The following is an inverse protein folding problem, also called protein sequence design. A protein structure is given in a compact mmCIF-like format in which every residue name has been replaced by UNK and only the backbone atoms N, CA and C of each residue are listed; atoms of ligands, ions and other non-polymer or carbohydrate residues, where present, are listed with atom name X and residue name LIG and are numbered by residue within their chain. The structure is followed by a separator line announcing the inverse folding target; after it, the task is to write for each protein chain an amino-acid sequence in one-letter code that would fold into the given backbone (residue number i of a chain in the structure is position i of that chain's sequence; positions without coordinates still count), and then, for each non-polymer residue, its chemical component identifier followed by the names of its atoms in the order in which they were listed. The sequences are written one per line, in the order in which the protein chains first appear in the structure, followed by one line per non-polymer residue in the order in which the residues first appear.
data_IF_672122621959
#
_entry.id   IF_672122621959
#
_cell.length_a   1.000
_cell.length_b   1.000
_cell.length_c   1.000
_cell.angle_alpha   90.00
_cell.angle_beta   90.00
_cell.angle_gamma   90.00
#
_symmetry.space_group_name_H-M   'P 1'
#
loop_
_entity.id
_entity.type
_entity.pdbx_description
1 polymer ?
#
# COMPACT_ATOMS: atom_id res chain seq x y z
N UNK A 1 52.86 -13.98 4.51
CA UNK A 1 51.40 -14.28 5.64
C UNK A 1 50.59 -14.38 4.44
N UNK A 2 49.73 -15.33 4.80
CA UNK A 2 48.71 -15.86 3.31
C UNK A 2 47.90 -16.12 4.07
N UNK A 3 46.55 -15.69 4.22
CA UNK A 3 44.99 -15.81 4.65
C UNK A 3 44.34 -15.51 3.94
N UNK A 4 44.33 -15.60 2.71
CA UNK A 4 43.35 -15.71 1.82
C UNK A 4 42.28 -16.87 1.66
N UNK A 5 41.45 -17.09 2.98
CA UNK A 5 40.05 -17.45 2.95
C UNK A 5 39.51 -17.46 1.53
N UNK A 6 39.56 -18.40 1.19
CA UNK A 6 38.29 -18.67 -0.58
C UNK A 6 37.06 -19.02 0.17
N UNK A 7 36.31 -18.07 0.15
CA UNK A 7 34.65 -18.66 0.22
C UNK A 7 34.22 -19.64 -0.33
N UNK A 8 33.78 -20.28 0.43
CA UNK A 8 32.67 -21.46 -0.95
C UNK A 8 32.09 -21.21 -1.38
N UNK A 9 31.56 -21.34 -2.95
CA UNK A 9 30.32 -20.78 -3.40
C UNK A 9 29.54 -21.85 -3.02
N UNK A 10 28.52 -21.04 -2.19
CA UNK A 10 26.76 -21.18 -1.82
C UNK A 10 26.09 -21.43 -3.31
N UNK A 11 25.65 -22.56 -3.32
CA UNK A 11 24.93 -22.68 -4.41
C UNK A 11 23.36 -21.99 -3.31
N UNK A 12 22.88 -21.36 -3.60
CA UNK A 12 21.58 -20.75 -3.39
C UNK A 12 20.59 -21.49 -4.18
N UNK A 13 19.49 -22.13 -3.74
CA UNK A 13 18.76 -23.08 -4.68
C UNK A 13 17.94 -21.76 -4.37
N UNK A 14 17.59 -20.90 -5.11
CA UNK A 14 16.14 -20.12 -5.39
C UNK A 14 15.26 -19.95 -5.89
N UNK A 15 14.45 -20.40 -4.75
CA UNK A 15 12.71 -21.01 -4.91
C UNK A 15 11.96 -19.76 -5.42
N UNK A 16 12.02 -19.46 -6.24
CA UNK A 16 11.12 -18.49 -6.89
C UNK A 16 9.91 -19.31 -7.30
N UNK A 17 9.41 -19.17 -6.55
CA UNK A 17 7.96 -19.39 -7.18
C UNK A 17 7.16 -18.71 -8.39
N UNK A 18 7.17 -19.44 -9.42
CA UNK A 18 6.82 -18.54 -10.36
C UNK A 18 5.29 -17.67 -10.54
N UNK A 19 5.16 -16.47 -10.01
CA UNK A 19 4.41 -16.06 -10.27
C UNK A 19 3.65 -15.93 -11.45
N UNK A 20 2.64 -16.68 -11.75
CA UNK A 20 2.09 -16.80 -12.58
C UNK A 20 0.88 -15.49 -12.87
N UNK A 21 1.44 -14.38 -13.32
CA UNK A 21 0.52 -13.20 -13.65
C UNK A 21 -0.41 -14.03 -14.90
N UNK A 22 -1.88 -13.08 -14.20
CA UNK A 22 -3.18 -13.24 -15.69
C UNK A 22 -2.56 -13.05 -16.58
N UNK A 23 -2.52 -13.27 -17.28
CA UNK A 23 -3.06 -12.80 -18.83
C UNK A 23 -3.98 -11.72 -19.60
N UNK A 24 -3.57 -11.09 -19.87
CA UNK A 24 -5.38 -9.69 -20.61
C UNK A 24 -5.91 -10.55 -21.01
N UNK A 25 -6.12 -11.22 -21.66
CA UNK A 25 -7.37 -12.40 -21.84
C UNK A 25 -8.38 -13.36 -20.85
N UNK A 26 -7.57 -13.62 -19.68
CA UNK A 26 -8.18 -14.45 -18.74
C UNK A 26 -8.46 -12.85 -17.62
N UNK A 27 -8.02 -12.29 -17.79
CA UNK A 27 -8.62 -11.06 -16.98
C UNK A 27 -9.46 -10.74 -17.52
N UNK A 28 -9.77 -10.48 -19.30
CA UNK A 28 -11.07 -9.85 -19.91
C UNK A 28 -12.27 -10.81 -19.46
N UNK A 29 -11.95 -12.22 -19.55
CA UNK A 29 -12.77 -13.19 -19.42
C UNK A 29 -13.38 -13.51 -17.89
N UNK A 30 -12.92 -13.14 -16.77
CA UNK A 30 -13.19 -12.61 -15.30
C UNK A 30 -13.96 -11.50 -14.92
N UNK A 31 -13.21 -10.21 -16.00
CA UNK A 31 -14.71 -9.42 -15.92
C UNK A 31 -16.15 -9.45 -16.53
N UNK A 32 -15.71 -10.26 -17.75
CA UNK A 32 -16.89 -10.60 -18.86
C UNK A 32 -18.12 -11.70 -17.79
N UNK A 33 -17.95 -12.47 -16.97
CA UNK A 33 -18.37 -13.34 -16.67
C UNK A 33 -18.95 -12.87 -14.82
N UNK A 34 -18.48 -11.81 -14.12
CA UNK A 34 -18.95 -11.47 -12.93
C UNK A 34 -19.97 -10.61 -12.92
N UNK A 35 -21.23 -10.62 -13.08
CA UNK A 35 -22.61 -10.34 -13.62
C UNK A 35 -22.37 -8.77 -12.55
N UNK A 36 -21.99 -8.77 -11.69
CA UNK A 36 -22.03 -7.29 -10.84
C UNK A 36 -20.90 -6.35 -11.16
N UNK A 37 -21.64 -5.34 -12.53
CA UNK A 37 -20.08 -4.52 -12.96
C UNK A 37 -20.18 -3.28 -11.90
N UNK A 38 -19.14 -4.18 -11.51
CA UNK A 38 -18.75 -2.91 -10.42
C UNK A 38 -17.93 -1.43 -11.53
N UNK A 39 -18.25 -0.16 -10.68
CA UNK A 39 -18.61 1.08 -11.32
C UNK A 39 -17.03 1.79 -11.05
N UNK A 40 -15.96 1.22 -11.62
CA UNK A 40 -14.70 1.76 -11.30
C UNK A 40 -14.66 3.34 -11.63
N UNK A 41 -15.44 3.43 -12.47
CA UNK A 41 -15.32 4.73 -13.08
C UNK A 41 -16.06 5.94 -11.93
N UNK A 42 -16.84 5.57 -10.98
CA UNK A 42 -17.55 5.91 -9.56
C UNK A 42 -16.60 5.82 -8.36
N UNK A 43 -15.52 4.90 -8.73
CA UNK A 43 -14.72 4.13 -7.26
C UNK A 43 -13.54 5.42 -7.54
N UNK A 44 -13.42 5.77 -9.08
CA UNK A 44 -12.14 6.82 -9.62
C UNK A 44 -12.70 7.77 -8.85
N UNK A 45 -14.26 8.44 -10.08
CA UNK A 45 -13.97 9.67 -9.12
C UNK A 45 -14.71 10.11 -7.68
N UNK A 46 -15.34 9.37 -6.91
CA UNK A 46 -15.45 9.22 -5.51
C UNK A 46 -14.17 9.33 -5.14
N UNK A 47 -13.20 8.67 -4.97
CA UNK A 47 -11.53 8.55 -4.41
C UNK A 47 -11.11 9.70 -4.48
N UNK A 48 -11.19 10.44 -5.95
CA UNK A 48 -10.71 11.52 -6.15
C UNK A 48 -11.03 12.99 -4.99
N UNK A 49 -12.35 12.95 -4.97
CA UNK A 49 -13.27 13.40 -4.36
C UNK A 49 -12.99 13.49 -2.69
N UNK A 50 -12.94 12.44 -2.14
CA UNK A 50 -12.79 12.08 -1.00
C UNK A 50 -11.15 11.97 -0.88
N UNK A 51 -10.36 12.24 -1.28
CA UNK A 51 -9.12 12.05 -0.73
C UNK A 51 -8.47 12.65 -1.93
N UNK A 52 -8.00 12.30 -3.32
CA UNK A 52 -6.90 13.14 -3.94
C UNK A 52 -6.99 14.86 -3.69
N UNK A 53 -8.48 15.15 -3.69
CA UNK A 53 -8.57 16.81 -3.70
C UNK A 53 -8.43 17.55 -1.94
N UNK A 54 -7.85 16.21 -1.20
CA UNK A 54 -8.30 17.00 0.52
C UNK A 54 -6.75 17.35 0.70
N UNK A 55 -6.45 19.04 1.13
CA UNK A 55 -5.48 19.10 1.52
C UNK A 55 -4.52 17.94 2.50
N UNK A 56 -5.32 17.44 3.32
CA UNK A 56 -4.57 16.28 4.22
C UNK A 56 -4.35 15.19 3.74
N UNK A 57 -4.58 14.72 2.76
CA UNK A 57 -4.42 13.60 1.52
C UNK A 57 -3.21 14.06 1.16
N UNK A 58 -3.06 15.24 0.55
CA UNK A 58 -2.05 15.67 -0.48
C UNK A 58 -0.75 15.86 0.53
N UNK A 59 -1.07 16.38 1.91
CA UNK A 59 -0.05 16.76 2.94
C UNK A 59 0.66 15.35 2.68
N UNK A 60 0.24 13.84 3.53
CA UNK A 60 0.77 13.21 3.74
C UNK A 60 1.20 12.20 2.76
N UNK A 61 1.04 12.48 1.06
CA UNK A 61 1.36 11.24 0.13
C UNK A 61 2.28 12.38 -0.78
N UNK A 62 3.06 13.59 -0.21
CA UNK A 62 4.38 14.60 -0.24
C UNK A 62 5.22 13.70 -0.11
N UNK A 63 5.07 13.36 1.03
CA UNK A 63 6.02 12.88 2.67
C UNK A 63 6.39 11.98 2.79
N UNK A 64 5.59 10.95 2.28
CA UNK A 64 6.40 9.33 2.05
C UNK A 64 6.93 8.89 0.93
N UNK A 65 7.52 8.18 1.17
CA UNK A 65 8.63 7.68 0.20
C UNK A 65 8.00 6.88 -1.01
N UNK A 66 8.82 6.38 -2.45
CA UNK A 66 8.53 5.44 -2.71
C UNK A 66 8.72 4.09 -2.20
N UNK A 67 9.40 3.87 -1.18
CA UNK A 67 10.07 2.61 -0.77
C UNK A 67 8.87 2.30 0.14
N UNK A 68 8.37 3.45 1.12
CA UNK A 68 7.26 2.88 2.57
C UNK A 68 6.12 3.04 1.49
N UNK A 69 5.52 3.48 0.31
CA UNK A 69 4.20 3.03 -0.35
C UNK A 69 4.52 1.66 -1.60
N UNK A 70 5.51 1.45 -1.63
CA UNK A 70 5.69 0.06 -2.27
C UNK A 70 5.54 -0.97 -1.45
N UNK A 71 6.30 -1.14 -0.30
CA UNK A 71 6.49 -1.75 0.66
C UNK A 71 4.88 -2.20 1.12
N UNK A 72 3.96 -0.81 1.44
CA UNK A 72 2.70 -0.86 1.89
C UNK A 72 1.94 -1.30 1.54
N UNK A 73 1.81 -1.21 -0.11
CA UNK A 73 1.60 -1.80 -1.40
C UNK A 73 1.29 -3.39 -1.18
N UNK A 74 2.77 -3.92 -1.24
CA UNK A 74 2.62 -5.24 -0.94
C UNK A 74 2.45 -6.03 0.14
N UNK A 75 2.24 -5.35 1.56
CA UNK A 75 1.28 -5.74 2.26
C UNK A 75 0.00 -6.23 1.75
N UNK A 76 -0.81 -5.27 1.06
CA UNK A 76 -2.36 -5.52 0.98
C UNK A 76 -2.26 -6.36 -0.19
N UNK A 77 -1.27 -6.54 -1.30
CA UNK A 77 -1.46 -7.50 -2.68
C UNK A 77 -0.85 -8.58 -2.51
N UNK A 78 0.14 -9.20 -0.85
CA UNK A 78 0.22 -10.09 -0.71
C UNK A 78 -1.50 -11.09 0.16
N UNK A 79 -2.19 -10.04 0.54
CA UNK A 79 -3.47 -10.77 1.25
C UNK A 79 -4.19 -10.48 0.08
N UNK A 80 -4.43 -10.15 -1.27
CA UNK A 80 -5.49 -9.75 -2.35
C UNK A 80 -6.01 -8.39 -2.11
N UNK A 81 -5.36 -7.66 -1.74
CA UNK A 81 -6.26 -6.32 -1.12
C UNK A 81 -7.27 -6.33 0.06
N UNK A 82 -7.37 -7.41 0.81
CA UNK A 82 -7.98 -7.68 1.83
C UNK A 82 -7.60 -7.13 3.13
N UNK A 83 -8.84 -6.31 3.38
CA UNK A 83 -8.66 -5.73 5.02
C UNK A 83 -8.92 -5.88 6.22
N UNK A 84 -9.96 -7.39 5.46
CA UNK A 84 -10.88 -7.70 6.28
C UNK A 84 -10.62 -8.37 7.68
N UNK A 85 -8.92 -8.71 7.70
CA UNK A 85 -8.36 -9.41 8.83
C UNK A 85 -7.49 -8.28 9.77
N UNK A 86 -7.63 -8.16 11.03
CA UNK A 86 -6.70 -7.57 11.86
C UNK A 86 -5.22 -7.24 12.20
N UNK A 87 -4.88 -8.20 10.80
CA UNK A 87 -3.54 -8.08 10.86
C UNK A 87 -2.92 -6.85 9.97
N UNK A 88 -4.24 -5.67 8.93
CA UNK A 88 -3.56 -4.74 8.75
C UNK A 88 -3.62 -3.72 9.57
N UNK A 89 -4.51 -3.91 10.58
CA UNK A 89 -4.98 -2.98 11.41
C UNK A 89 -3.22 -3.28 12.48
N UNK A 90 -3.02 -4.23 13.05
CA UNK A 90 -1.54 -4.81 13.49
C UNK A 90 -0.25 -4.27 12.69
N UNK A 91 -0.07 -4.43 11.52
CA UNK A 91 0.64 -3.50 10.88
C UNK A 91 0.75 -2.23 10.96
N UNK A 92 -0.47 -1.16 11.03
CA UNK A 92 -0.28 0.18 10.68
C UNK A 92 0.21 0.46 12.12
N UNK A 93 -0.18 0.22 13.27
CA UNK A 93 -0.28 0.29 14.78
C UNK A 93 1.42 -0.01 14.77
N UNK A 94 1.91 -0.64 14.25
CA UNK A 94 3.52 -0.94 14.81
C UNK A 94 4.28 -0.05 13.39
N UNK A 95 4.03 0.21 12.70
CA UNK A 95 4.46 1.40 11.96
C UNK A 95 4.29 2.70 12.42
N UNK A 96 3.03 2.72 12.71
CA UNK A 96 3.04 4.05 13.92
C UNK A 96 3.77 4.12 14.87
N UNK A 97 3.92 2.97 15.85
CA UNK A 97 4.71 2.86 17.20
C UNK A 97 6.38 2.99 16.98
N UNK A 98 6.75 1.92 15.49
CA UNK A 98 7.92 2.41 15.64
C UNK A 98 8.71 3.62 15.07
N UNK A 99 7.71 4.61 14.21
CA UNK A 99 8.12 5.59 13.66
C UNK A 99 8.32 6.71 14.81
N UNK A 100 7.76 6.52 16.14
CA UNK A 100 7.63 7.31 17.15
C UNK A 100 9.01 7.23 17.96
N UNK A 101 9.78 5.84 17.73
CA UNK A 101 11.13 5.58 18.98
C UNK A 101 11.87 5.74 17.60
N UNK A 102 12.35 5.30 16.35
CA UNK A 102 13.12 5.03 15.79
C UNK A 102 14.00 6.42 15.15
N UNK A 103 14.76 6.38 14.38
CA UNK A 103 15.71 7.31 14.23
C UNK A 103 15.86 7.46 12.05
N UNK A 104 15.17 6.31 12.10
CA UNK A 104 14.47 6.12 10.11
C UNK A 104 13.37 7.47 10.29
N UNK A 105 14.63 8.45 9.42
CA UNK A 105 13.63 9.15 8.77
C UNK A 105 12.97 8.58 8.00
N UNK A 106 12.79 8.08 6.61
CA UNK A 106 11.72 7.70 5.64
C UNK A 106 10.32 6.94 6.53
N UNK A 107 10.60 6.04 7.41
CA UNK A 107 9.66 5.91 8.15
C UNK A 107 9.04 7.00 9.27
N UNK A 108 9.83 7.82 9.54
CA UNK A 108 9.09 8.93 10.32
C UNK A 108 8.35 9.65 9.83
N UNK A 109 8.70 10.23 8.53
CA UNK A 109 8.27 10.95 7.28
C UNK A 109 6.96 9.82 6.81
N UNK A 110 6.89 8.51 6.47
CA UNK A 110 5.39 7.65 6.61
C UNK A 110 4.22 7.67 7.33
N UNK A 111 5.21 7.71 8.79
CA UNK A 111 4.22 7.63 10.34
C UNK A 111 2.30 8.49 9.52
N UNK A 112 2.71 9.55 9.18
CA UNK A 112 1.28 10.64 9.08
C UNK A 112 0.16 9.84 7.89
N UNK A 113 1.43 9.38 6.79
CA UNK A 113 0.52 8.62 5.70
C UNK A 113 -0.23 6.87 6.07
N UNK A 114 0.40 6.48 7.28
CA UNK A 114 -0.13 5.42 8.08
C UNK A 114 -1.69 5.32 9.06
N UNK A 115 -1.02 6.90 9.50
CA UNK A 115 -2.02 7.31 10.53
C UNK A 115 -3.67 7.71 9.57
N UNK A 116 -3.30 8.43 8.31
CA UNK A 116 -4.18 8.71 8.08
C UNK A 116 -5.07 7.56 6.69
N UNK A 117 -4.32 6.37 6.27
CA UNK A 117 -5.05 5.58 5.39
C UNK A 117 -5.84 4.74 6.87
N UNK A 118 -5.30 4.58 8.32
CA UNK A 118 -5.83 4.02 9.08
C UNK A 118 -6.92 4.40 9.71
N UNK A 119 -6.87 5.80 9.28
CA UNK A 119 -8.10 6.55 10.26
C UNK A 119 -9.43 6.47 8.69
N UNK A 120 -9.07 6.91 7.80
CA UNK A 120 -10.19 7.22 6.40
C UNK A 120 -10.26 5.35 5.79
N UNK A 121 -9.67 4.67 5.49
CA UNK A 121 -9.42 3.30 4.97
C UNK A 121 -10.45 1.95 6.10
N UNK A 122 -9.68 2.32 7.51
CA UNK A 122 -9.77 1.14 8.40
C UNK A 122 -10.70 2.00 9.74
N UNK A 123 -11.16 2.85 9.45
CA UNK A 123 -11.81 3.82 10.74
C UNK A 123 -10.88 3.04 12.18
N UNK A 124 -9.73 3.15 11.83
CA UNK A 124 -8.71 3.04 13.32
C UNK A 124 -8.63 4.32 13.72
N UNK A 125 -8.93 4.15 15.46
CA UNK A 125 -8.35 4.95 16.21
C UNK A 125 -7.10 5.12 16.69
N UNK A 126 -6.17 5.57 16.37
CA UNK A 126 -4.82 5.45 16.50
C UNK A 126 -4.22 5.45 18.18
N UNK A 127 -5.31 6.08 18.75
CA UNK A 127 -4.87 6.83 20.69
C UNK A 127 -5.85 6.01 21.39
N UNK A 128 -6.69 4.65 20.61
CA UNK A 128 -7.36 3.81 21.48
C UNK A 128 -6.34 2.64 21.37
N UNK A 129 -6.58 1.95 22.48
CA UNK A 129 -6.28 0.37 22.47
C UNK A 129 -7.43 -0.71 21.51
N UNK A 130 -6.63 -1.72 20.50
CA UNK A 130 -7.62 -2.37 19.78
C UNK A 130 -8.72 -2.93 20.28
N UNK A 131 -10.15 -1.96 20.05
CA UNK A 131 -11.13 -2.59 20.14
C UNK A 131 -11.29 -4.07 19.61
N UNK A 132 -12.10 -5.06 20.17
CA UNK A 132 -12.30 -6.47 20.07
C UNK A 132 -12.45 -7.06 19.00
N UNK A 133 -12.16 -8.01 17.83
CA UNK A 133 -12.50 -8.25 16.69
C UNK A 133 -13.47 -7.44 15.76
N UNK A 134 -13.54 -6.55 14.82
CA UNK A 134 -14.10 -6.01 13.71
C UNK A 134 -14.18 -7.64 13.00
N UNK A 135 -15.41 -8.29 12.97
CA UNK A 135 -16.02 -9.04 11.95
C UNK A 135 -16.30 -8.07 10.45
N UNK A 136 -15.17 -7.84 9.87
CA UNK A 136 -15.60 -7.22 8.74
C UNK A 136 -16.02 -8.23 7.47
N UNK A 137 -17.24 -8.09 7.03
CA UNK A 137 -17.63 -9.12 6.07
C UNK A 137 -17.02 -8.71 4.60
N UNK A 138 -16.99 -10.02 4.02
CA UNK A 138 -15.77 -10.18 2.96
C UNK A 138 -16.48 -10.08 1.60
N UNK A 139 -16.53 -9.28 0.79
CA UNK A 139 -16.93 -9.02 -0.54
C UNK A 139 -15.78 -9.10 -1.49
N UNK A 140 -15.72 -9.71 -2.68
CA UNK A 140 -14.81 -9.42 -3.86
C UNK A 140 -15.13 -8.24 -3.78
N UNK A 141 -16.09 -7.42 -4.21
CA UNK A 141 -16.02 -5.79 -3.78
C UNK A 141 -15.60 -5.08 -3.69
N UNK A 142 -15.61 -5.50 -2.20
CA UNK A 142 -14.37 -4.70 -1.17
C UNK A 142 -13.15 -4.61 -1.99
N UNK A 143 -12.39 -5.81 -1.81
CA UNK A 143 -11.05 -6.23 -1.74
C UNK A 143 -10.88 -5.18 -3.60
N UNK A 144 -12.08 -5.39 -4.82
CA UNK A 144 -11.52 -4.87 -5.74
C UNK A 144 -11.33 -3.64 -5.52
N UNK A 145 -12.56 -2.68 -4.90
CA UNK A 145 -12.36 -1.06 -4.54
C UNK A 145 -11.16 -1.35 -3.78
N UNK A 146 -10.71 -1.73 -2.97
CA UNK A 146 -9.23 -1.70 -1.89
C UNK A 146 -8.27 -1.41 -3.14
N UNK A 147 -8.63 -2.49 -3.66
CA UNK A 147 -6.99 -2.69 -5.27
C UNK A 147 -7.23 -1.37 -5.62
N UNK A 148 -8.11 -0.95 -6.77
CA UNK A 148 -8.39 -0.15 -7.19
C UNK A 148 -7.85 1.60 -6.36
N UNK A 149 -8.41 1.73 -4.93
CA UNK A 149 -7.82 2.70 -4.18
C UNK A 149 -6.38 2.85 -3.42
N UNK A 150 -6.17 2.21 -3.89
CA UNK A 150 -4.47 1.45 -3.41
C UNK A 150 -3.86 2.05 -4.51
N UNK A 151 -4.47 1.27 -5.62
CA UNK A 151 -3.23 1.50 -6.95
C UNK A 151 -3.70 3.00 -7.55
N UNK A 152 -4.51 3.86 -7.18
CA UNK A 152 -4.71 5.10 -7.24
C UNK A 152 -3.80 6.25 -6.14
N UNK A 153 -3.39 5.72 -5.42
CA UNK A 153 -2.70 6.41 -3.86
C UNK A 153 -1.21 5.99 -4.39
N UNK A 154 -0.89 4.94 -4.62
CA UNK A 154 -0.14 4.47 -5.65
C UNK A 154 1.18 5.17 -6.36
N UNK A 155 -0.02 5.19 -7.36
CA UNK A 155 0.16 6.58 -8.38
C UNK A 155 0.20 8.02 -8.26
N UNK A 156 -0.65 8.31 -7.45
CA UNK A 156 -0.85 9.78 -6.54
C UNK A 156 0.91 10.19 -6.10
N UNK A 157 0.93 9.17 -5.32
CA UNK A 157 3.07 9.15 -4.55
C UNK A 157 3.88 9.17 -5.63
N UNK A 158 3.92 8.67 -6.75
CA UNK A 158 4.43 8.46 -8.00
C UNK A 158 4.71 9.81 -8.62
N UNK A 159 3.44 10.51 -8.76
CA UNK A 159 3.34 11.80 -9.20
C UNK A 159 3.79 12.78 -8.72
N UNK A 160 3.53 12.79 -7.62
CA UNK A 160 4.05 13.56 -6.46
C UNK A 160 5.37 14.21 -6.08
N UNK A 161 6.28 13.12 -6.53
CA UNK A 161 7.87 12.48 -6.32
C UNK A 161 8.31 12.85 -7.45
N UNK A 162 7.65 12.77 -8.95
CA UNK A 162 7.87 13.26 -10.18
C UNK A 162 8.49 14.79 -10.56
N UNK A 163 6.75 15.32 -10.00
CA UNK A 163 6.72 16.58 -10.35
C UNK A 163 7.70 17.21 -9.01
N UNK A 164 8.00 16.72 -8.32
CA UNK A 164 9.33 17.30 -7.47
C UNK A 164 10.44 17.50 -7.67
N UNK A 165 10.78 16.55 -8.13
CA UNK A 165 12.26 15.88 -9.52
C UNK A 165 12.06 17.26 -10.45
N UNK A 166 10.95 17.39 -11.24
CA UNK A 166 11.12 18.21 -12.21
C UNK A 166 11.30 20.02 -12.01
N UNK A 167 10.66 19.99 -10.56
CA UNK A 167 10.56 21.48 -9.70
C UNK A 167 11.75 21.94 -9.44
N UNK A 168 12.89 20.82 -9.19
CA UNK A 168 14.25 20.94 -8.44
C UNK A 168 15.22 20.75 -9.44
N UNK A 169 14.42 20.36 -10.95
CA UNK A 169 15.71 20.27 -11.97
C UNK A 169 15.36 21.66 -12.61
N UNK A 170 14.75 22.54 -12.51
CA UNK A 170 13.78 23.85 -13.28
C UNK A 170 14.79 25.19 -12.37
N UNK A 171 15.26 24.78 -11.59
CA UNK A 171 15.74 26.12 -10.49
C UNK A 171 17.31 25.36 -10.89
#
# INVERSE_FOLDING_TARGET
MSCLVKREDKKINLNLKDKTYETIDEFQERIKNEEEVIDVSSIKKNFKIDHIDKKEFQKVVKEISLSQITRFYSVLENRNFSTGTDYIEDFLREQVKRAETTNDKDLIKAKPFYEYYGKYFLRIDFTKDKAEKKIVEYSKEANLKNEIELTLIKAYVRYCIGKKKLESEGK
#
